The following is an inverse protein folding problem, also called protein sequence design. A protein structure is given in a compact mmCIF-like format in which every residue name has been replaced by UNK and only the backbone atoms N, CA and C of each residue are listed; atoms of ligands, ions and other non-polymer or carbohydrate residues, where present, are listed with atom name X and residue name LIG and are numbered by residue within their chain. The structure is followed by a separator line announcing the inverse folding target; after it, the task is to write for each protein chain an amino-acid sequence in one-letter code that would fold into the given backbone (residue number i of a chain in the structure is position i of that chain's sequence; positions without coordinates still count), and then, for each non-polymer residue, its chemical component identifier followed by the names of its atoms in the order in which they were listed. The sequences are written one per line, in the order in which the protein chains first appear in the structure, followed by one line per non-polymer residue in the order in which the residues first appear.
data_IF_178078911616
#
_entry.id   IF_178078911616
#
_cell.length_a   1.000
_cell.length_b   1.000
_cell.length_c   1.000
_cell.angle_alpha   90.00
_cell.angle_beta   90.00
_cell.angle_gamma   90.00
#
_symmetry.space_group_name_H-M   'P 1'
#
loop_
_entity.id
_entity.type
_entity.pdbx_description
1 polymer ?
#
# COMPACT_ATOMS: atom_id res chain seq x y z
N UNK A 1 10.44 -8.24 1.12
CA UNK A 1 9.73 -7.45 1.57
C UNK A 1 10.01 -5.86 0.61
N UNK A 2 11.36 -5.28 0.82
CA UNK A 2 11.57 -4.53 -0.39
C UNK A 2 11.37 -4.59 -1.63
N UNK A 3 11.52 -5.47 -2.06
CA UNK A 3 10.70 -5.97 -3.63
C UNK A 3 8.98 -6.30 -3.25
N UNK A 4 8.39 -6.07 -3.57
CA UNK A 4 6.91 -5.84 -2.81
C UNK A 4 6.39 -4.63 -2.35
N UNK A 5 6.57 -3.88 -1.42
CA UNK A 5 6.45 -2.47 -1.31
C UNK A 5 6.88 -1.48 -2.56
N UNK A 6 8.23 -1.93 -3.35
CA UNK A 6 8.40 -1.09 -4.55
C UNK A 6 7.17 -1.41 -5.78
N UNK A 7 6.82 -2.58 -5.95
CA UNK A 7 5.71 -3.19 -6.62
C UNK A 7 4.08 -2.15 -5.79
N UNK A 8 4.30 -2.08 -4.74
CA UNK A 8 2.95 -1.45 -4.13
C UNK A 8 3.16 -0.15 -4.53
N UNK A 9 3.85 0.35 -4.32
CA UNK A 9 4.64 1.76 -4.23
C UNK A 9 4.19 2.58 -5.90
N UNK A 10 4.57 1.32 -6.50
CA UNK A 10 4.60 1.28 -8.21
C UNK A 10 2.60 1.27 -8.66
N UNK A 11 2.60 0.73 -8.03
CA UNK A 11 0.65 0.45 -8.38
C UNK A 11 0.19 1.37 -7.91
N UNK A 12 0.22 2.20 -6.46
CA UNK A 12 -0.23 3.55 -6.30
C UNK A 12 -0.18 4.36 -7.17
N UNK A 13 1.18 4.77 -7.61
CA UNK A 13 1.12 5.64 -8.77
C UNK A 13 0.58 5.09 -9.74
N UNK A 14 0.73 4.34 -10.08
CA UNK A 14 0.25 3.80 -11.58
C UNK A 14 -1.54 4.80 -11.41
N UNK A 15 -2.40 4.25 -9.95
CA UNK A 15 -3.42 4.63 -9.69
C UNK A 15 -3.68 5.60 -9.54
N UNK A 16 -2.46 6.86 -9.60
CA UNK A 16 -3.19 8.06 -9.64
C UNK A 16 -2.36 8.80 -8.10
N UNK A 17 -1.82 7.95 -7.15
CA UNK A 17 -1.61 8.61 -5.24
C UNK A 17 -1.10 10.12 -5.95
N UNK A 18 -1.00 10.61 -5.13
CA UNK A 18 -0.18 12.20 -5.10
C UNK A 18 1.17 11.57 -5.20
N UNK A 19 2.07 12.61 -5.59
CA UNK A 19 3.12 12.26 -5.58
C UNK A 19 4.23 13.00 -4.27
N UNK A 20 3.67 13.73 -3.51
CA UNK A 20 3.77 13.70 -1.95
C UNK A 20 3.94 12.99 -1.21
N UNK A 21 2.70 11.85 -1.23
CA UNK A 21 2.68 10.60 -0.50
C UNK A 21 3.52 9.28 -1.39
N UNK A 22 3.85 9.66 -2.21
CA UNK A 22 4.94 8.61 -2.94
C UNK A 22 6.05 9.06 -2.21
N UNK A 23 6.80 10.22 -2.05
CA UNK A 23 7.94 10.31 -2.03
C UNK A 23 8.18 10.00 -0.54
N UNK A 24 7.58 10.63 0.52
CA UNK A 24 7.44 9.76 1.90
C UNK A 24 7.50 8.52 1.69
N UNK A 25 6.57 7.48 1.31
CA UNK A 25 6.52 6.33 0.86
C UNK A 25 7.85 5.43 0.84
N UNK A 26 8.78 6.43 -0.11
CA UNK A 26 10.35 5.70 -0.72
C UNK A 26 10.95 6.47 0.45
N UNK A 27 10.89 7.33 1.19
CA UNK A 27 11.58 7.90 1.99
C UNK A 27 11.77 6.92 3.43
N UNK A 28 10.52 6.10 3.62
CA UNK A 28 10.15 4.63 4.35
C UNK A 28 10.87 3.74 4.09
N UNK A 29 10.69 3.56 2.87
CA UNK A 29 11.44 2.25 1.93
C UNK A 29 12.61 2.46 1.50
N UNK A 30 13.53 3.64 1.56
CA UNK A 30 14.94 3.44 1.80
C UNK A 30 15.04 3.50 3.12
N UNK A 31 14.93 4.00 4.29
CA UNK A 31 15.18 3.84 5.62
C UNK A 31 14.87 2.85 6.02
N UNK A 32 14.07 1.70 5.37
CA UNK A 32 13.63 0.17 5.73
C UNK A 32 12.85 -0.07 7.00
N UNK A 33 12.08 1.13 6.73
CA UNK A 33 10.84 1.63 8.09
C UNK A 33 9.29 0.92 6.89
N UNK A 34 9.62 -0.40 6.85
CA UNK A 34 8.60 -1.36 5.88
C UNK A 34 7.28 -1.24 6.69
N UNK A 35 7.21 -1.38 7.85
CA UNK A 35 5.35 -1.00 8.20
C UNK A 35 5.10 0.00 8.19
N UNK A 36 5.76 0.95 8.08
CA UNK A 36 5.49 2.73 7.95
C UNK A 36 5.04 2.82 6.40
N UNK A 37 5.96 2.23 5.64
CA UNK A 37 6.07 2.29 4.59
C UNK A 37 4.55 1.96 3.81
N UNK A 38 4.37 0.80 4.00
CA UNK A 38 3.37 -0.51 3.81
C UNK A 38 2.28 0.64 4.57
N UNK A 39 1.70 1.39 5.72
CA UNK A 39 0.86 1.58 6.51
C UNK A 39 0.74 2.81 5.56
N UNK A 40 1.42 3.75 5.30
CA UNK A 40 1.34 5.06 4.62
C UNK A 40 0.67 4.72 3.38
N UNK A 41 1.11 3.77 2.51
CA UNK A 41 0.67 3.79 1.16
C UNK A 41 -0.97 3.30 1.11
N UNK A 42 -1.31 2.75 1.79
CA UNK A 42 -2.84 1.96 2.04
C UNK A 42 -3.46 3.35 3.08
N UNK A 43 -2.79 3.32 3.48
CA UNK A 43 -3.61 4.77 4.24
C UNK A 43 -4.40 5.56 3.32
N UNK A 44 -3.13 6.44 2.57
CA UNK A 44 -3.04 7.23 1.69
C UNK A 44 -3.93 6.73 0.44
N UNK A 45 -4.18 5.71 -0.21
CA UNK A 45 -4.90 5.22 -1.15
C UNK A 45 -6.17 5.09 -0.53
N UNK A 46 -6.79 4.97 0.20
CA UNK A 46 -8.20 5.33 1.40
C UNK A 46 -8.36 6.57 1.46
N UNK A 47 -7.67 7.74 1.99
CA UNK A 47 -7.55 8.59 2.27
C UNK A 47 -8.50 9.48 1.14
N UNK A 48 -7.41 9.04 0.09
CA UNK A 48 -7.97 9.63 -1.60
C UNK A 48 -9.66 9.05 -2.11
N UNK A 49 -9.62 7.67 -1.40
CA UNK A 49 -10.96 7.23 -2.22
C UNK A 49 -10.27 6.79 -3.39
N UNK A 50 -9.75 5.73 -3.61
CA UNK A 50 -8.53 5.61 -4.86
C UNK A 50 -9.00 4.24 -5.33
N UNK A 51 -9.51 3.57 -6.12
CA UNK A 51 -10.28 2.38 -5.92
C UNK A 51 -8.61 1.84 -6.77
N UNK A 52 -8.73 0.58 -6.22
CA UNK A 52 -7.77 -0.50 -6.67
C UNK A 52 -8.97 -1.94 -7.20
N UNK A 53 -7.52 -2.76 -7.70
CA UNK A 53 -7.85 -4.06 -8.32
C UNK A 53 -7.75 -4.81 -7.51
N UNK A 54 -8.11 -6.18 -7.72
CA UNK A 54 -7.60 -7.61 -7.08
C UNK A 54 -6.27 -7.78 -7.06
N UNK A 55 -5.62 -7.60 -8.32
CA UNK A 55 -4.11 -7.70 -8.05
C UNK A 55 -3.55 -6.55 -6.86
N UNK A 56 -3.80 -5.49 -6.67
CA UNK A 56 -3.11 -4.80 -5.69
C UNK A 56 -3.87 -5.39 -4.34
N UNK A 57 -4.62 -5.60 -4.32
CA UNK A 57 -5.69 -6.15 -3.33
C UNK A 57 -5.00 -7.38 -2.59
N UNK A 58 -4.26 -8.46 -3.29
CA UNK A 58 -3.84 -9.35 -3.44
C UNK A 58 -2.12 -9.25 -2.53
N UNK A 59 -1.52 -8.03 -3.23
CA UNK A 59 -0.40 -7.51 -2.99
C UNK A 59 -0.24 -6.91 -1.56
N UNK A 60 -1.20 -6.25 -1.09
CA UNK A 60 -1.56 -5.77 0.16
C UNK A 60 -1.56 -6.81 1.12
N UNK A 61 -2.64 -7.70 0.67
CA UNK A 61 -2.71 -9.03 1.95
C UNK A 61 -1.02 -9.60 2.19
N UNK A 62 -0.31 -9.82 1.24
CA UNK A 62 0.44 -10.89 1.28
C UNK A 62 1.77 -9.90 1.73
N UNK A 63 1.77 -8.35 1.36
CA UNK A 63 2.81 -7.99 2.46
C UNK A 63 2.30 -7.74 4.42
N UNK A 64 1.38 -7.74 4.32
CA UNK A 64 0.65 -7.70 5.90
C UNK A 64 1.14 -8.64 6.07
N UNK A 65 0.38 -9.54 5.59
CA UNK A 65 1.39 -11.12 6.32
C UNK A 65 2.91 -11.08 5.89
N UNK A 66 3.23 -10.92 5.43
CA UNK A 66 4.76 -10.76 5.85
C UNK A 66 5.44 -9.80 7.13
N UNK A 67 4.71 -9.11 7.18
CA UNK A 67 4.69 -7.92 8.27
C UNK A 67 4.39 -8.55 9.91
N UNK A 68 3.33 -9.78 9.19
CA UNK A 68 2.57 -10.57 10.68
C UNK A 68 1.92 -9.48 11.21
N UNK A 69 0.69 -8.68 10.49
CA UNK A 69 -0.23 -7.69 10.56
C UNK A 69 -1.62 -8.65 10.45
N UNK A 70 -2.81 -8.25 11.00
CA UNK A 70 -3.52 -9.22 11.55
C UNK A 70 -4.70 -8.46 9.85
N UNK A 71 -5.79 -9.59 9.51
CA UNK A 71 -6.28 -8.92 8.50
C UNK A 71 -7.42 -7.99 8.60
N UNK A 72 -7.85 -7.33 10.28
CA UNK A 72 -8.30 -6.35 10.60
C UNK A 72 -7.32 -4.96 10.01
N UNK A 73 -6.74 -4.86 10.20
CA UNK A 73 -5.27 -3.85 9.82
C UNK A 73 -5.57 -3.62 8.15
N UNK A 74 -5.82 -4.10 7.30
CA UNK A 74 -5.73 -3.69 6.16
C UNK A 74 -7.24 -4.66 5.65
N UNK A 75 -8.48 -4.79 6.40
CA UNK A 75 -9.44 -5.27 5.88
C UNK A 75 -10.76 -4.05 4.88
N UNK A 76 -10.20 -2.60 5.59
CA UNK A 76 -10.50 -1.59 5.02
C UNK A 76 -10.57 -1.51 3.68
N UNK A 77 -9.57 -1.75 3.21
CA UNK A 77 -8.90 -1.85 1.31
C UNK A 77 -9.92 -2.45 0.48
N UNK A 78 -10.92 -3.40 1.33
CA UNK A 78 -12.12 -4.18 0.12
C UNK A 78 -13.01 -3.42 -0.21
N UNK A 79 -12.99 -2.14 0.59
CA UNK A 79 -14.51 -1.19 0.60
C UNK A 79 -13.71 -0.39 -1.40
N UNK A 80 -12.16 -0.18 -1.27
CA UNK A 80 -11.97 0.05 -2.32
C UNK A 80 -11.91 -0.57 -3.80
N UNK A 81 -11.99 -1.92 -3.45
CA UNK A 81 -12.07 -2.96 -4.58
C UNK A 81 -13.13 -2.40 -5.72
N UNK A 82 -12.49 -2.44 -6.90
CA UNK A 82 -13.37 -2.50 -8.23
C UNK A 82 -13.21 -3.53 -9.45
N UNK A 83 -13.60 -4.14 -10.04
CA UNK A 83 -13.62 -5.06 -11.24
C UNK A 83 -13.31 -4.17 -12.16
#
# INVERSE_FOLDING_TARGET
MKKKLAALIEGAKILGLPQRDLDSTNDFLINHEYGLCYDTVITQLYEYDIEIDNKIYSLISKIAKDLSLSEDDYLFMKDLVRV
#
